data_IF_063874243103
#
_entry.id   IF_063874243103
#
_cell.length_a   1.000
_cell.length_b   1.000
_cell.length_c   1.000
_cell.angle_alpha   90.00
_cell.angle_beta   90.00
_cell.angle_gamma   90.00
#
_symmetry.space_group_name_H-M   'P 1'
#
loop_
_entity.id
_entity.type
_entity.pdbx_description
1 polymer ?
#
# COMPACT_ATOMS: atom_id res chain seq x y z
N UNK A 1 30.87 -0.15 -18.99
CA UNK A 1 30.25 -1.20 -18.14
C UNK A 1 28.91 -0.58 -17.67
N UNK A 2 28.09 -0.59 -18.18
CA UNK A 2 26.46 -0.02 -17.91
C UNK A 2 26.21 -1.38 -16.55
N UNK A 3 26.96 -1.09 -15.28
CA UNK A 3 25.92 -1.88 -14.53
C UNK A 3 24.72 -1.79 -14.32
N UNK A 4 24.31 -3.08 -13.92
CA UNK A 4 22.04 -3.02 -14.54
C UNK A 4 22.01 -2.46 -13.00
N UNK A 5 21.10 -1.23 -13.46
CA UNK A 5 20.25 -0.65 -12.19
C UNK A 5 19.62 -1.37 -11.68
N UNK A 6 19.87 -2.32 -10.84
CA UNK A 6 19.46 -3.76 -9.77
C UNK A 6 18.68 -2.96 -8.81
N UNK A 7 17.01 -2.50 -9.30
CA UNK A 7 15.96 -1.78 -8.59
C UNK A 7 16.47 -2.59 -7.25
N UNK A 8 17.33 -2.44 -6.14
CA UNK A 8 17.42 -2.62 -4.80
C UNK A 8 15.93 -2.43 -4.22
N UNK A 9 15.59 -3.68 -3.84
CA UNK A 9 14.40 -3.68 -2.63
C UNK A 9 15.25 -3.70 -1.12
N UNK A 10 15.91 -3.31 -0.63
CA UNK A 10 16.57 -3.90 0.84
C UNK A 10 15.95 -3.78 1.72
N UNK A 11 14.32 -3.26 1.64
CA UNK A 11 13.22 -4.00 2.81
C UNK A 11 12.81 -4.94 2.43
N UNK A 12 13.05 -6.27 3.20
CA UNK A 12 12.39 -7.29 3.49
C UNK A 12 11.80 -7.80 4.45
N UNK A 13 10.16 -7.80 4.34
CA UNK A 13 9.28 -8.27 5.03
C UNK A 13 9.87 -9.66 5.81
N UNK A 14 9.93 -9.60 7.45
CA UNK A 14 10.50 -10.84 7.64
C UNK A 14 9.56 -12.21 8.40
N UNK A 15 8.13 -11.84 7.92
CA UNK A 15 7.14 -12.67 7.97
C UNK A 15 6.92 -13.30 6.71
N UNK A 16 7.25 -12.72 5.53
CA UNK A 16 7.12 -13.69 4.07
C UNK A 16 7.95 -13.43 3.61
N UNK A 17 9.25 -12.49 3.65
CA UNK A 17 10.16 -12.47 2.46
C UNK A 17 10.34 -11.37 1.44
N UNK A 18 9.00 -11.23 1.21
CA UNK A 18 8.79 -9.61 -0.05
C UNK A 18 9.88 -8.72 0.19
N UNK A 19 10.14 -8.12 -0.54
CA UNK A 19 11.13 -7.23 -0.96
C UNK A 19 10.23 -5.70 -1.15
N UNK A 20 10.56 -4.62 -0.71
CA UNK A 20 10.21 -3.81 -0.84
C UNK A 20 11.03 -2.21 -1.30
N UNK A 21 10.72 -1.20 -2.19
CA UNK A 21 11.58 -0.04 -2.04
C UNK A 21 11.79 0.53 -1.83
N UNK A 22 10.95 0.85 -0.39
CA UNK A 22 11.30 1.74 1.12
C UNK A 22 10.63 0.82 2.12
N UNK A 23 11.40 1.42 3.10
CA UNK A 23 10.93 1.17 4.61
C UNK A 23 9.25 1.26 5.00
N UNK A 24 8.37 2.11 4.57
CA UNK A 24 7.41 2.55 4.34
C UNK A 24 6.40 1.43 3.98
N UNK A 25 6.60 0.85 2.90
CA UNK A 25 6.04 0.18 2.23
C UNK A 25 6.10 -1.21 2.36
N UNK A 26 7.00 -1.58 3.17
CA UNK A 26 7.13 -2.59 3.89
C UNK A 26 6.67 -2.94 5.45
N UNK A 27 6.47 -1.62 6.16
CA UNK A 27 5.72 -1.59 6.83
C UNK A 27 4.20 -1.59 6.97
N UNK A 28 4.01 -0.85 5.87
CA UNK A 28 2.15 -0.63 5.40
C UNK A 28 1.95 -2.36 5.26
N UNK A 29 3.03 -3.35 4.24
CA UNK A 29 2.57 -4.10 4.21
C UNK A 29 1.87 -5.08 5.11
N UNK A 30 3.41 -5.06 6.63
CA UNK A 30 3.20 -5.71 7.69
C UNK A 30 2.22 -5.82 8.00
N UNK A 31 1.98 -4.56 8.25
CA UNK A 31 0.28 -4.33 9.31
C UNK A 31 -0.95 -4.35 8.42
N UNK A 32 -0.78 -4.39 7.29
CA UNK A 32 -2.43 -4.87 6.35
C UNK A 32 -2.13 -6.62 5.89
N UNK A 33 -1.34 -7.05 5.83
CA UNK A 33 -0.96 -8.74 5.80
C UNK A 33 -1.37 -9.40 6.84
N UNK A 34 -0.15 -9.05 7.79
CA UNK A 34 0.15 -9.83 9.23
C UNK A 34 -0.48 -9.57 10.09
N UNK A 35 -0.62 -8.15 10.31
CA UNK A 35 -1.23 -7.63 11.48
C UNK A 35 -3.26 -7.77 11.34
N UNK A 36 -3.26 -7.08 10.13
CA UNK A 36 -4.69 -6.70 9.45
C UNK A 36 -5.03 -5.72 10.33
N UNK A 37 -4.16 -4.85 10.84
CA UNK A 37 -4.27 -3.68 11.35
C UNK A 37 -4.68 -2.11 10.41
N UNK A 38 -5.34 -2.57 9.13
CA UNK A 38 -5.21 -1.34 8.16
C UNK A 38 -6.28 -0.02 9.05
N UNK A 39 -5.76 0.91 8.73
CA UNK A 39 -6.31 1.77 9.70
C UNK A 39 -7.46 2.73 8.95
N UNK A 40 -7.79 2.59 7.53
CA UNK A 40 -8.88 3.46 6.96
C UNK A 40 -9.84 2.56 6.08
N UNK A 41 -10.38 2.07 6.16
CA UNK A 41 -11.82 1.55 5.75
C UNK A 41 -12.64 2.42 4.63
N UNK A 42 -12.95 2.18 3.40
CA UNK A 42 -14.07 2.55 2.76
C UNK A 42 -15.20 2.79 3.39
N UNK A 43 -15.90 3.81 3.24
CA UNK A 43 -17.57 3.76 3.81
C UNK A 43 -18.44 3.29 2.73
N UNK A 44 -18.04 2.88 1.22
CA UNK A 44 -18.44 2.64 0.48
C UNK A 44 -17.94 1.52 -0.42
N UNK A 45 -17.46 0.75 0.52
CA UNK A 45 -16.71 -0.63 0.41
C UNK A 45 -15.79 -1.43 0.96
N UNK A 46 -15.94 -2.85 1.27
CA UNK A 46 -14.59 -3.25 1.56
C UNK A 46 -13.52 -3.16 1.41
N UNK A 47 -12.93 -2.20 0.66
CA UNK A 47 -11.34 -1.73 0.32
C UNK A 47 -11.14 -0.90 1.39
N UNK A 48 -10.20 -1.64 2.50
CA UNK A 48 -9.34 -0.84 3.25
C UNK A 48 -7.58 -0.61 2.63
N UNK A 49 -7.36 0.93 3.41
CA UNK A 49 -6.05 1.68 2.40
C UNK A 49 -5.00 1.89 3.94
N UNK A 50 -3.76 1.55 3.20
CA UNK A 50 -2.73 1.99 4.80
C UNK A 50 -3.08 3.32 5.16
N UNK A 51 -3.55 4.80 4.08
CA UNK A 51 -3.62 5.92 4.56
C UNK A 51 -4.85 6.86 4.42
N UNK A 52 -4.80 7.43 5.31
CA UNK A 52 -5.99 8.59 4.53
C UNK A 52 -5.71 9.24 3.05
N UNK A 53 -4.41 9.35 2.79
CA UNK A 53 -4.52 9.87 1.23
C UNK A 53 -5.02 9.02 0.23
N UNK A 54 -4.23 7.46 0.26
CA UNK A 54 -5.04 6.41 -0.24
C UNK A 54 -6.04 6.27 -0.63
N UNK A 55 -7.05 5.90 0.82
CA UNK A 55 -8.38 6.09 0.52
C UNK A 55 -9.10 7.02 0.23
N UNK A 56 -8.21 8.79 -0.02
CA UNK A 56 -9.55 9.47 -0.79
C UNK A 56 -9.13 9.68 -1.94
N UNK A 57 -7.80 9.02 -2.14
CA UNK A 57 -7.82 8.96 -3.72
C UNK A 57 -8.74 7.42 -4.23
N UNK A 58 -8.78 6.47 -3.82
CA UNK A 58 -9.73 5.85 -3.99
C UNK A 58 -11.03 5.91 -4.08
N UNK A 59 -11.51 6.83 -3.14
CA UNK A 59 -12.98 7.11 -3.10
C UNK A 59 -13.27 7.83 -4.35
N UNK A 60 -12.38 8.90 -4.67
CA UNK A 60 -12.21 9.89 -5.82
C UNK A 60 -11.93 8.59 -6.94
N UNK A 61 -11.22 8.03 -6.89
CA UNK A 61 -11.78 7.23 -8.62
C UNK A 61 -12.61 6.09 -8.61
N UNK A 62 -13.09 5.98 -7.63
CA UNK A 62 -13.75 4.50 -7.64
C UNK A 62 -15.20 4.66 -6.82
N UNK A 63 -15.83 5.72 -6.53
CA UNK A 63 -17.03 6.19 -4.96
C UNK A 63 -17.44 7.21 -6.39
N UNK A 64 -16.89 8.25 -6.11
CA UNK A 64 -16.96 9.68 -7.06
C UNK A 64 -17.30 9.26 -8.21
N UNK A 65 -18.72 8.55 -8.95
CA UNK A 65 -18.97 9.56 -9.91
C UNK A 65 -19.28 10.71 -9.95
N UNK A 66 -18.44 11.51 -11.08
CA UNK A 66 -19.29 12.92 -11.09
C UNK A 66 -20.62 12.71 -11.42
N UNK A 67 -21.17 13.54 -10.19
CA UNK A 67 -21.98 14.05 -10.54
C UNK A 67 -22.33 15.48 -11.78
N UNK A 68 -23.21 15.82 -12.97
CA UNK A 68 -22.35 16.12 -13.59
C UNK A 68 -21.96 18.01 -13.40
#
# INVERSE_FOLDING_TARGET
MEEPVVARRPFICPDCGKSFSTRQTEHVHIDMVHKKLCSFDCPSCDKASPSKRHLQRHINSVHKKSDP
#
